data_IF_675320180905
#
_entry.id   IF_675320180905
#
_cell.length_a   1.000
_cell.length_b   1.000
_cell.length_c   1.000
_cell.angle_alpha   90.00
_cell.angle_beta   90.00
_cell.angle_gamma   90.00
#
_symmetry.space_group_name_H-M   'P 1'
#
loop_
_entity.id
_entity.type
_entity.pdbx_description
1 polymer ?
#
# COMPACT_ATOMS: atom_id res chain seq x y z
N UNK A 1 3.86 -20.51 6.30
CA UNK A 1 4.34 -19.46 6.51
C UNK A 1 2.80 -18.77 6.88
N UNK A 2 2.62 -17.66 8.45
CA UNK A 2 1.85 -17.42 8.99
C UNK A 2 1.01 -16.33 7.96
N UNK A 3 -0.40 -16.01 7.81
CA UNK A 3 -0.92 -14.96 7.10
C UNK A 3 -0.70 -13.59 7.58
N UNK A 4 -0.23 -13.15 8.77
CA UNK A 4 0.00 -12.41 9.47
C UNK A 4 1.68 -12.15 8.66
N UNK A 5 2.53 -12.73 8.64
CA UNK A 5 3.68 -12.88 8.28
C UNK A 5 3.64 -12.46 6.15
N UNK A 6 2.82 -12.89 5.45
CA UNK A 6 2.44 -12.51 4.02
C UNK A 6 2.01 -11.30 4.02
N UNK A 7 0.79 -10.38 5.46
CA UNK A 7 0.55 -9.06 5.14
C UNK A 7 1.59 -8.13 5.62
N UNK A 8 2.42 -8.59 6.47
CA UNK A 8 3.22 -7.51 6.69
C UNK A 8 3.73 -7.51 5.60
N UNK A 9 4.57 -8.49 4.95
CA UNK A 9 5.09 -8.26 3.63
C UNK A 9 4.87 -7.64 3.02
N UNK A 10 3.55 -7.81 2.39
CA UNK A 10 2.83 -7.03 1.15
C UNK A 10 2.51 -5.71 2.07
N UNK A 11 2.30 -5.11 3.09
CA UNK A 11 2.67 -3.70 3.49
C UNK A 11 3.99 -3.11 3.25
N UNK A 12 4.81 -4.07 3.58
CA UNK A 12 6.48 -3.34 2.75
C UNK A 12 6.50 -3.28 1.73
N UNK A 13 5.96 -3.96 1.07
CA UNK A 13 6.36 -3.99 -0.91
C UNK A 13 5.50 -2.90 -1.10
N UNK A 14 3.78 -2.58 -0.48
CA UNK A 14 3.14 -1.05 -0.92
C UNK A 14 4.29 0.01 -0.38
N UNK A 15 4.54 0.31 0.51
CA UNK A 15 5.68 1.69 1.14
C UNK A 15 6.98 1.51 0.31
N UNK A 16 7.55 0.53 -0.36
CA UNK A 16 8.93 0.61 -1.00
C UNK A 16 8.24 0.79 -2.76
N UNK A 17 7.35 0.49 -2.87
CA UNK A 17 6.51 1.24 -4.03
C UNK A 17 6.43 2.77 -4.10
N UNK A 18 5.94 3.12 -2.69
CA UNK A 18 5.48 4.35 -2.65
C UNK A 18 6.60 5.12 -2.66
N UNK A 19 7.47 4.91 -1.70
CA UNK A 19 8.67 5.56 -1.81
C UNK A 19 9.13 6.11 -3.14
N UNK A 20 9.65 4.64 -4.11
CA UNK A 20 10.29 4.15 -5.19
C UNK A 20 9.55 5.82 -6.16
N UNK A 21 7.83 6.02 -6.53
CA UNK A 21 7.69 6.66 -6.90
C UNK A 21 7.76 8.02 -5.97
N UNK A 22 8.16 8.17 -5.22
CA UNK A 22 8.22 9.60 -4.52
C UNK A 22 9.86 10.33 -4.91
N UNK A 23 10.53 8.99 -4.86
CA UNK A 23 11.84 9.26 -5.27
C UNK A 23 12.29 9.79 -6.74
N UNK A 24 11.14 9.12 -7.42
CA UNK A 24 10.92 9.57 -9.18
C UNK A 24 10.45 10.77 -9.10
N UNK A 25 9.74 11.78 -8.14
CA UNK A 25 9.03 12.85 -8.52
C UNK A 25 10.29 13.79 -8.00
N UNK A 26 10.95 13.44 -6.56
CA UNK A 26 12.16 13.75 -6.35
C UNK A 26 13.25 14.22 -7.14
N UNK A 27 13.93 13.27 -7.88
CA UNK A 27 14.57 13.36 -8.64
C UNK A 27 14.50 14.45 -9.89
N UNK A 28 12.86 15.01 -10.41
CA UNK A 28 12.65 15.60 -11.62
C UNK A 28 11.85 15.16 -12.38
N UNK A 29 10.91 15.82 -12.86
CA UNK A 29 10.00 15.47 -13.98
C UNK A 29 10.04 16.08 -15.48
N UNK A 30 9.73 15.41 -16.24
CA UNK A 30 9.87 16.15 -18.01
C UNK A 30 8.98 17.31 -18.06
N UNK A 31 7.78 16.91 -17.51
CA UNK A 31 6.81 18.00 -17.42
C UNK A 31 5.72 17.92 -16.34
N UNK A 32 4.83 18.62 -16.38
CA UNK A 32 3.21 18.75 -15.28
C UNK A 32 2.65 17.47 -15.61
N UNK A 33 2.32 16.65 -16.96
CA UNK A 33 1.67 15.63 -17.27
C UNK A 33 2.09 14.22 -16.45
N UNK A 34 3.88 14.14 -16.59
CA UNK A 34 4.32 13.04 -16.10
C UNK A 34 3.86 12.97 -14.26
N UNK A 35 4.58 14.51 -13.89
CA UNK A 35 4.27 14.67 -12.37
C UNK A 35 2.51 13.93 -11.62
N UNK A 36 1.48 14.61 -12.74
CA UNK A 36 0.23 14.22 -12.41
C UNK A 36 -0.09 12.60 -12.21
N UNK A 37 0.58 12.15 -13.35
CA UNK A 37 0.72 10.78 -13.75
C UNK A 37 1.46 10.05 -12.57
N UNK A 38 2.51 10.08 -12.10
CA UNK A 38 3.89 9.97 -11.23
C UNK A 38 2.08 10.00 -9.40
N UNK A 39 1.73 11.33 -9.35
CA UNK A 39 0.82 11.55 -8.07
C UNK A 39 -0.34 10.57 -8.33
N UNK A 40 -0.84 10.65 -9.46
CA UNK A 40 -2.29 9.85 -9.40
C UNK A 40 -2.07 7.96 -9.09
N UNK A 41 -1.00 7.69 -9.38
CA UNK A 41 -0.14 6.19 -8.80
C UNK A 41 0.14 6.21 -7.65
N UNK A 42 1.04 6.99 -6.68
CA UNK A 42 1.01 7.19 -5.50
C UNK A 42 -0.37 7.28 -4.78
N UNK A 43 -1.39 7.87 -5.47
CA UNK A 43 -2.76 8.06 -4.37
C UNK A 43 -3.76 7.19 -4.76
N UNK A 44 -3.87 6.19 -6.10
CA UNK A 44 -3.80 4.62 -6.12
C UNK A 44 -3.51 3.33 -5.30
N UNK A 45 -2.22 3.64 -4.57
CA UNK A 45 -1.26 3.09 -3.75
C UNK A 45 -1.68 3.16 -1.87
N UNK A 46 -1.82 4.43 -2.40
CA UNK A 46 -2.30 4.58 -0.44
C UNK A 46 -3.54 4.08 -0.56
N UNK A 47 -4.69 4.37 -1.55
CA UNK A 47 -5.91 3.64 -1.30
C UNK A 47 -5.73 2.39 -1.32
N UNK A 48 -5.17 1.75 -2.10
CA UNK A 48 -4.86 0.05 -2.36
C UNK A 48 -4.12 -0.64 -0.56
N UNK A 49 -3.65 0.33 -0.04
CA UNK A 49 -3.28 0.00 1.24
C UNK A 49 -4.29 0.37 2.27
N UNK A 50 -4.86 1.84 2.75
CA UNK A 50 -6.12 1.61 3.24
C UNK A 50 -7.02 0.58 3.57
N UNK A 51 -7.60 0.07 2.13
CA UNK A 51 -8.69 -0.92 2.06
C UNK A 51 -7.96 -2.37 2.23
N UNK A 52 -6.50 -2.56 1.98
CA UNK A 52 -5.90 -3.80 2.53
C UNK A 52 -5.59 -3.90 4.32
N UNK A 53 -5.51 -2.55 4.80
CA UNK A 53 -5.59 -2.38 6.18
C UNK A 53 -6.73 -3.14 6.56
N UNK A 54 -8.35 -2.55 5.82
CA UNK A 54 -9.62 -2.36 6.93
C UNK A 54 -9.48 -4.53 6.31
N UNK A 55 -8.94 -4.76 5.63
CA UNK A 55 -9.52 -6.18 5.29
C UNK A 55 -8.50 -7.30 6.15
N UNK A 56 -7.47 -6.46 6.22
CA UNK A 56 -7.06 -7.74 7.92
C UNK A 56 -7.76 -7.14 9.11
N UNK A 57 -7.30 -6.04 8.71
CA UNK A 57 -8.76 -5.68 10.96
C UNK A 57 -9.75 -6.76 10.61
N UNK A 58 -10.60 -7.36 9.51
CA UNK A 58 -12.00 -7.72 9.76
C UNK A 58 -11.57 -9.38 9.45
N UNK A 59 -10.37 -9.86 8.66
CA UNK A 59 -10.10 -10.94 9.20
C UNK A 59 -9.47 -11.41 10.42
N UNK A 60 -8.26 -10.47 11.02
CA UNK A 60 -8.43 -10.61 12.53
C UNK A 60 -9.61 -10.91 13.98
N UNK A 61 -10.39 -10.00 13.21
CA UNK A 61 -12.05 -10.04 14.26
C UNK A 61 -12.37 -11.15 14.12
N UNK A 62 -12.82 -11.73 12.39
CA UNK A 62 -13.03 -12.94 12.08
C UNK A 62 -12.82 -14.57 13.08
N UNK A 63 -11.35 -14.37 12.64
CA UNK A 63 -10.32 -15.21 13.36
C UNK A 63 -10.94 -15.22 14.75
N UNK A 64 -10.81 -14.00 15.33
CA UNK A 64 -10.57 -14.23 17.45
C UNK A 64 -12.73 -14.72 17.34
N UNK A 65 -13.31 -14.34 16.83
CA UNK A 65 -15.20 -14.09 16.89
C UNK A 65 -15.32 -15.68 16.77
N UNK A 66 -14.42 -16.49 15.97
CA UNK A 66 -14.73 -17.95 15.63
C UNK A 66 -14.16 -18.89 16.63
N UNK A 67 -12.88 -18.34 17.55
CA UNK A 67 -12.66 -18.86 18.52
C UNK A 67 -13.11 -18.68 19.42
N UNK A 68 -14.70 -18.46 20.49
CA UNK A 68 -15.04 -18.45 21.65
C UNK A 68 -16.55 -19.28 21.29
#
# INVERSE_FOLDING_TARGET
>A
MSVIWISQKYLQELEESKQAIQDQMLAGVKDIQQYEFLRGRYSSLVEAEDKYRELLDRVTDDDISNST
#
